data_IF_698495250181
#
_entry.id   IF_698495250181
#
_cell.length_a   1.000
_cell.length_b   1.000
_cell.length_c   1.000
_cell.angle_alpha   90.00
_cell.angle_beta   90.00
_cell.angle_gamma   90.00
#
_symmetry.space_group_name_H-M   'P 1'
#
loop_
_entity.id
_entity.type
_entity.pdbx_description
1 polymer ?
#
# COMPACT_ATOMS: atom_id res chain seq x y z
N UNK A 1 -18.10 13.88 -2.28
CA UNK A 1 -16.51 13.50 -1.21
C UNK A 1 -16.65 12.08 -1.41
N UNK A 2 -15.35 11.95 -1.96
CA UNK A 2 -15.11 10.25 -1.76
C UNK A 2 -15.95 9.77 -0.42
N UNK A 3 -15.68 8.27 0.02
CA UNK A 3 -15.91 7.77 1.20
C UNK A 3 -14.34 7.05 1.35
N UNK A 4 -13.45 6.91 2.51
CA UNK A 4 -12.27 6.19 2.61
C UNK A 4 -12.16 4.84 2.12
N UNK A 5 -12.74 4.13 1.50
CA UNK A 5 -12.91 2.80 0.84
C UNK A 5 -12.74 3.07 -0.61
N UNK A 6 -13.34 4.46 -1.13
CA UNK A 6 -13.38 4.71 -2.74
C UNK A 6 -12.15 5.47 -2.72
N UNK A 7 -11.30 6.35 -2.32
CA UNK A 7 -10.59 7.21 -2.17
C UNK A 7 -9.36 6.10 -2.19
N UNK A 8 -9.58 5.01 -1.11
CA UNK A 8 -7.94 3.61 -1.32
C UNK A 8 -8.01 2.90 -2.21
N UNK A 9 -9.01 2.82 -3.21
CA UNK A 9 -9.22 2.13 -4.24
C UNK A 9 -8.33 2.47 -5.19
N UNK A 10 -7.30 3.36 -5.46
CA UNK A 10 -5.87 3.43 -6.46
C UNK A 10 -5.21 2.57 -5.83
N UNK A 11 -4.76 2.32 -4.37
CA UNK A 11 -3.59 1.37 -3.97
C UNK A 11 -3.84 -0.08 -3.73
N UNK A 12 -5.29 -0.56 -4.58
CA UNK A 12 -5.24 -1.75 -4.71
C UNK A 12 -4.21 -2.86 -4.91
N UNK A 13 -3.43 -1.99 -5.90
CA UNK A 13 -2.11 -2.31 -6.57
C UNK A 13 -1.20 -3.04 -5.79
N UNK A 14 -1.11 -2.33 -4.08
CA UNK A 14 -0.38 -2.70 -3.40
C UNK A 14 -0.75 -4.24 -2.66
N UNK A 15 -2.22 -4.73 -2.06
CA UNK A 15 -2.64 -5.60 -1.97
C UNK A 15 -2.01 -6.97 -2.08
N UNK A 16 -1.65 -7.73 -1.16
CA UNK A 16 -0.88 -9.14 -1.08
C UNK A 16 0.29 -8.82 -0.49
N UNK A 17 1.48 -9.85 -0.47
CA UNK A 17 2.11 -10.42 0.00
C UNK A 17 3.14 -10.07 -0.70
N UNK A 18 4.48 -9.44 -0.34
CA UNK A 18 5.70 -8.94 -0.98
C UNK A 18 7.06 -9.54 -0.58
N UNK A 19 7.74 -9.93 -1.30
CA UNK A 19 9.29 -10.20 -1.26
C UNK A 19 9.92 -9.15 -1.42
N UNK A 20 10.29 -8.29 -0.20
CA UNK A 20 11.59 -7.04 -0.46
C UNK A 20 13.21 -7.51 -0.63
N UNK A 21 13.96 -6.76 -1.64
CA UNK A 21 15.46 -6.65 -1.23
C UNK A 21 15.90 -5.26 -1.76
N UNK A 22 16.12 -4.66 -0.03
CA UNK A 22 16.84 -3.33 0.30
C UNK A 22 18.01 -3.21 0.33
N UNK A 23 18.53 -1.87 0.23
CA UNK A 23 19.91 -1.83 -0.08
C UNK A 23 20.06 -0.37 0.40
N UNK A 24 20.90 -0.05 1.06
CA UNK A 24 21.24 1.73 1.12
C UNK A 24 21.64 2.11 -0.33
N UNK A 25 21.48 3.45 -0.09
CA UNK A 25 21.90 4.60 -1.48
C UNK A 25 22.73 5.67 -1.19
N UNK A 26 23.12 6.34 -2.01
CA UNK A 26 24.28 7.36 -1.91
C UNK A 26 25.50 7.03 -0.70
N UNK A 27 25.92 5.60 -0.71
CA UNK A 27 27.06 5.08 0.23
C UNK A 27 28.14 4.31 -1.06
N UNK A 28 29.51 3.78 -0.65
CA UNK A 28 30.26 3.30 -1.86
C UNK A 28 29.39 2.16 -2.07
N UNK A 29 30.22 0.96 -3.63
CA UNK A 29 29.75 0.27 -4.22
C UNK A 29 30.01 -1.39 -2.67
N UNK A 30 30.89 -1.18 -1.96
CA UNK A 30 31.59 -1.73 -1.16
C UNK A 30 30.35 -2.13 0.28
N UNK A 31 29.78 -0.69 0.70
CA UNK A 31 29.14 -0.65 1.54
C UNK A 31 27.93 -1.12 0.92
N UNK A 32 26.86 -0.50 0.03
CA UNK A 32 25.85 -0.52 -0.62
C UNK A 32 25.70 -2.49 -0.75
N UNK A 33 27.22 -3.32 -0.85
CA UNK A 33 26.90 -4.66 -0.78
C UNK A 33 26.84 -5.27 0.23
N UNK A 34 27.48 -4.89 1.34
CA UNK A 34 27.12 -5.05 2.80
C UNK A 34 25.98 -4.66 3.41
N UNK A 35 25.20 -3.82 3.12
CA UNK A 35 24.23 -3.25 3.66
C UNK A 35 23.00 -3.69 3.01
N UNK A 36 23.16 -5.05 1.94
CA UNK A 36 21.75 -5.54 1.53
C UNK A 36 21.13 -6.48 2.12
N UNK A 37 19.82 -6.23 2.17
CA UNK A 37 18.86 -6.98 3.01
C UNK A 37 17.59 -7.46 2.18
N UNK A 38 16.61 -8.62 3.09
CA UNK A 38 15.88 -8.95 2.49
C UNK A 38 14.45 -8.84 3.71
N UNK A 39 13.57 -8.51 3.37
CA UNK A 39 11.74 -8.42 4.07
C UNK A 39 10.96 -9.17 3.65
N UNK A 40 9.66 -9.56 4.52
CA UNK A 40 8.62 -9.27 3.91
C UNK A 40 7.61 -8.17 4.07
N UNK A 41 6.96 -8.19 3.18
CA UNK A 41 6.13 -6.83 3.20
C UNK A 41 4.47 -7.25 3.06
N UNK A 42 3.65 -7.30 3.51
CA UNK A 42 2.04 -7.43 3.25
C UNK A 42 1.26 -6.42 3.57
N UNK A 43 0.19 -6.45 2.29
CA UNK A 43 -0.72 -4.94 2.47
C UNK A 43 -2.27 -5.78 2.32
N UNK A 44 -2.85 -5.11 3.62
CA UNK A 44 -4.18 -5.74 2.86
C UNK A 44 -5.40 -4.83 3.74
N UNK A 45 -6.85 -4.86 3.07
CA UNK A 45 -7.84 -4.00 3.76
C UNK A 45 -8.02 -4.27 5.32
N UNK A 46 -8.20 -3.33 5.98
CA UNK A 46 -9.14 -3.07 7.18
C UNK A 46 -10.50 -2.45 7.09
N UNK A 47 -11.19 -2.82 8.31
CA UNK A 47 -12.54 -2.21 8.22
C UNK A 47 -12.91 -2.71 9.55
N UNK A 48 -13.39 -1.16 10.08
CA UNK A 48 -14.23 -0.69 10.91
C UNK A 48 -15.31 0.04 11.31
N UNK A 49 -16.84 -0.73 11.10
CA UNK A 49 -17.58 0.39 11.47
C UNK A 49 -17.84 0.96 9.94
N UNK A 50 -18.13 2.42 9.52
CA UNK A 50 -17.48 2.63 8.24
C UNK A 50 -16.51 3.04 7.99
N UNK A 51 -15.65 2.88 8.76
CA UNK A 51 -13.90 2.89 8.25
C UNK A 51 -13.33 2.06 7.18
N UNK A 52 -12.61 2.75 6.65
CA UNK A 52 -11.50 1.56 5.74
C UNK A 52 -10.28 2.43 5.47
N UNK A 53 -9.44 0.79 5.87
CA UNK A 53 -8.15 1.85 5.64
C UNK A 53 -7.08 0.47 4.93
N UNK A 54 -5.87 0.83 4.48
CA UNK A 54 -4.74 -0.19 4.15
C UNK A 54 -3.76 -0.70 5.55
N UNK A 55 -3.62 -1.56 5.42
CA UNK A 55 -2.37 -1.72 6.93
C UNK A 55 -1.70 -2.49 6.08
N UNK A 56 -0.42 -2.17 6.72
CA UNK A 56 1.05 -3.28 6.46
C UNK A 56 1.58 -3.85 7.41
N UNK A 57 2.36 -4.99 7.50
CA UNK A 57 3.29 -5.34 8.14
C UNK A 57 4.11 -5.71 7.38
N UNK A 58 5.39 -6.01 8.17
CA UNK A 58 6.94 -6.19 7.71
C UNK A 58 7.04 -7.01 8.50
N UNK A 59 7.84 -8.04 7.87
CA UNK A 59 8.61 -9.22 8.27
C UNK A 59 10.11 -8.89 8.02
N UNK A 60 10.90 -9.31 8.98
CA UNK A 60 12.28 -9.21 8.86
C UNK A 60 13.12 -8.20 8.30
N UNK A 61 11.90 -7.17 8.06
CA UNK A 61 12.27 -5.75 7.81
C UNK A 61 13.63 -4.99 8.79
N UNK A 62 14.55 -4.08 8.00
CA UNK A 62 15.11 -3.44 8.86
C UNK A 62 14.61 -1.64 9.42
N UNK A 63 13.81 -1.46 8.82
CA UNK A 63 13.26 0.01 9.07
C UNK A 63 11.93 -0.26 9.82
N UNK A 64 11.02 -1.05 9.16
CA UNK A 64 9.40 -0.86 9.99
C UNK A 64 8.83 -2.06 10.36
N UNK A 65 7.90 -2.23 11.37
CA UNK A 65 7.47 -3.54 12.02
C UNK A 65 6.04 -3.36 11.28
N UNK A 66 5.48 -2.48 11.25
CA UNK A 66 3.85 -2.38 10.41
C UNK A 66 3.31 -0.83 10.42
N UNK A 67 2.32 -0.22 9.35
CA UNK A 67 1.76 0.98 9.21
C UNK A 67 0.39 1.00 8.86
N UNK A 68 -0.24 1.45 8.65
CA UNK A 68 -1.35 2.08 7.84
C UNK A 68 -1.81 3.11 7.28
N UNK A 69 -2.30 3.27 5.96
CA UNK A 69 -2.94 4.21 4.67
C UNK A 69 -4.20 4.58 5.13
N UNK A 70 -4.65 5.69 5.89
CA UNK A 70 -5.79 6.06 5.47
C UNK A 70 -6.00 7.06 4.87
N UNK A 71 -7.46 7.62 4.05
CA UNK A 71 -7.58 8.44 2.68
C UNK A 71 -8.33 9.48 3.40
N UNK A 72 -8.25 11.00 3.58
CA UNK A 72 -9.08 11.80 3.83
C UNK A 72 -9.43 12.55 2.61
N UNK A 73 -10.54 14.11 2.42
CA UNK A 73 -10.74 14.27 1.42
C UNK A 73 -9.64 15.81 1.35
N UNK A 74 -8.87 15.83 2.34
CA UNK A 74 -7.68 16.98 2.34
C UNK A 74 -6.88 16.97 1.56
N UNK A 75 -6.70 18.16 1.43
CA UNK A 75 -5.61 19.03 -0.01
C UNK A 75 -4.75 18.76 1.21
N UNK A 76 -3.44 19.62 0.44
CA UNK A 76 -2.78 18.58 -0.52
C UNK A 76 -2.60 17.04 -0.37
N UNK A 77 -2.89 16.56 0.74
CA UNK A 77 -2.54 15.18 1.03
C UNK A 77 -3.75 14.13 1.40
N UNK A 78 -4.43 13.67 0.40
CA UNK A 78 -5.24 13.53 0.75
C UNK A 78 -4.82 11.54 1.44
N UNK A 79 -3.65 11.08 1.47
CA UNK A 79 -3.20 9.90 2.44
C UNK A 79 -2.62 10.38 3.47
N UNK A 80 -2.62 9.76 4.26
CA UNK A 80 -1.95 9.50 6.13
C UNK A 80 -1.47 8.22 6.28
N UNK A 81 -0.29 8.25 6.16
CA UNK A 81 0.68 7.25 6.56
C UNK A 81 1.05 7.52 7.82
N UNK A 82 1.33 6.25 8.53
CA UNK A 82 1.40 6.46 9.84
C UNK A 82 2.35 4.93 9.61
N UNK A 83 3.89 4.88 9.85
CA UNK A 83 4.79 3.61 10.47
C UNK A 83 4.71 3.42 12.12
N UNK A 84 5.09 2.45 12.11
CA UNK A 84 5.79 1.85 13.03
C UNK A 84 6.93 1.26 12.95
N UNK A 85 8.28 2.03 13.44
CA UNK A 85 9.79 1.49 13.15
C UNK A 85 9.76 0.34 14.02
N UNK A 86 10.93 -0.38 13.67
CA UNK A 86 11.72 -1.45 14.51
C UNK A 86 12.26 -1.13 16.21
N UNK A 87 12.59 0.22 15.97
CA UNK A 87 12.94 0.75 17.68
C UNK A 87 11.31 1.70 18.81
N UNK A 88 10.10 0.95 17.58
CA UNK A 88 8.70 1.41 18.12
C UNK A 88 8.34 2.74 18.14
N UNK A 89 9.37 3.54 17.27
CA UNK A 89 8.69 5.12 17.25
C UNK A 89 7.34 4.93 16.10
N UNK A 90 6.57 5.92 16.75
CA UNK A 90 5.76 6.14 15.77
C UNK A 90 5.63 7.25 14.82
N UNK A 91 5.74 6.92 13.42
CA UNK A 91 6.31 7.80 12.60
C UNK A 91 4.91 8.87 11.40
N UNK A 92 4.46 9.65 11.28
CA UNK A 92 3.68 10.48 10.26
C UNK A 92 4.16 10.51 8.97
N UNK A 93 3.33 10.71 7.96
CA UNK A 93 3.74 10.98 6.82
C UNK A 93 1.97 11.65 5.87
N UNK A 94 2.47 12.53 5.10
CA UNK A 94 1.01 13.59 4.62
C UNK A 94 1.55 12.98 2.54
N UNK A 95 0.88 12.33 2.08
CA UNK A 95 0.72 11.95 0.83
C UNK A 95 -0.20 11.82 -0.35
N UNK A 96 0.38 11.59 -1.40
CA UNK A 96 -0.78 12.15 -2.30
C UNK A 96 -0.05 10.69 -3.66
N UNK A 97 -1.12 10.23 -4.43
CA UNK A 97 -0.52 9.50 -5.21
C UNK A 97 -0.69 10.09 -7.21
N UNK A 98 0.49 10.33 -7.68
CA UNK A 98 0.48 11.26 -8.90
C UNK A 98 1.10 10.25 -10.37
N UNK A 99 -0.16 9.21 -11.07
CA UNK A 99 0.30 8.75 -12.11
C UNK A 99 0.25 7.30 -11.22
N UNK A 100 1.61 7.38 -11.08
CA UNK A 100 2.35 5.93 -10.88
C UNK A 100 3.07 6.17 -9.54
N UNK A 101 2.81 7.43 -9.13
CA UNK A 101 4.04 7.42 -7.95
C UNK A 101 3.48 8.11 -6.97
N UNK A 102 3.52 7.62 -5.50
CA UNK A 102 2.75 7.50 -4.44
C UNK A 102 3.80 7.86 -3.43
N UNK A 103 3.91 9.43 -3.39
CA UNK A 103 4.94 10.30 -2.64
C UNK A 103 3.52 10.54 -0.89
N UNK A 104 5.14 10.39 0.13
CA UNK A 104 4.91 10.27 1.27
C UNK A 104 5.86 11.59 2.23
N UNK A 105 5.59 12.48 1.94
CA UNK A 105 5.94 13.79 3.16
C UNK A 105 5.77 13.58 4.32
N UNK A 106 7.00 13.49 5.11
CA UNK A 106 7.02 13.03 6.58
C UNK A 106 6.68 14.71 7.58
N UNK A 107 5.26 14.33 8.56
CA UNK A 107 4.74 15.87 9.21
C UNK A 107 5.53 15.73 10.51
N UNK A 108 6.20 14.71 11.14
CA UNK A 108 6.40 14.35 12.47
C UNK A 108 8.44 14.62 12.54
N UNK A 109 9.10 14.74 10.94
CA UNK A 109 10.39 15.20 10.91
C UNK A 109 11.29 16.21 11.83
N UNK A 110 12.23 15.52 11.80
CA UNK A 110 13.47 16.83 12.57
C UNK A 110 13.18 18.45 11.50
N UNK A 111 13.13 19.30 12.06
CA UNK A 111 13.07 20.83 11.37
C UNK A 111 13.68 20.72 10.86
N UNK A 112 15.14 20.53 10.67
CA UNK A 112 17.00 20.63 9.66
C UNK A 112 16.17 19.49 8.45
N UNK A 113 15.55 18.36 8.35
CA UNK A 113 15.73 17.96 7.62
C UNK A 113 14.39 17.01 6.92
N UNK A 114 14.35 17.62 5.36
CA UNK A 114 12.94 16.95 4.99
C UNK A 114 13.28 15.68 4.72
N UNK A 115 11.98 15.05 5.09
CA UNK A 115 12.22 13.33 4.99
C UNK A 115 11.14 12.80 3.75
N UNK A 116 11.31 12.14 2.92
CA UNK A 116 10.35 11.48 2.34
C UNK A 116 10.19 9.79 1.59
N UNK A 117 9.07 8.81 1.86
CA UNK A 117 8.80 7.33 1.86
C UNK A 117 7.96 7.57 -0.33
N UNK A 118 8.79 7.33 -0.84
CA UNK A 118 8.32 7.15 -2.30
C UNK A 118 7.80 5.90 -3.07
N UNK A 119 6.64 5.65 -3.22
CA UNK A 119 6.25 4.25 -3.90
C UNK A 119 6.21 4.19 -5.37
N UNK A 120 6.97 4.06 -6.43
CA UNK A 120 7.00 4.02 -7.73
C UNK A 120 6.53 1.89 -7.68
N UNK A 121 5.07 2.27 -8.43
CA UNK A 121 4.28 1.31 -8.48
C UNK A 121 4.13 1.27 -10.61
N UNK A 122 5.37 0.35 -10.52
CA UNK A 122 5.77 -0.04 -11.75
C UNK A 122 4.99 -1.22 -12.85
N UNK A 123 4.87 -1.75 -11.47
CA UNK A 123 4.20 -3.03 -12.68
C UNK A 123 3.05 -3.79 -11.29
N UNK A 124 2.19 -4.84 -11.94
CA UNK A 124 0.96 -4.50 -11.01
C UNK A 124 1.46 -6.30 -9.97
N UNK A 125 3.01 -7.03 -9.80
CA UNK A 125 3.46 -7.71 -9.18
C UNK A 125 4.92 -7.28 -8.69
N UNK A 126 5.70 -5.71 -9.06
CA UNK A 126 6.97 -5.19 -8.97
C UNK A 126 6.25 -3.53 -8.38
N UNK A 127 6.87 -3.10 -7.28
CA UNK A 127 7.03 -1.76 -7.08
C UNK A 127 8.43 -1.49 -6.29
N UNK A 128 8.64 -0.50 -6.68
CA UNK A 128 9.61 -0.02 -5.22
C UNK A 128 9.53 0.76 -4.30
N UNK A 129 10.09 0.88 -3.03
CA UNK A 129 9.54 2.10 -2.37
C UNK A 129 11.23 2.73 -2.13
N UNK A 130 11.13 3.82 -1.70
CA UNK A 130 12.58 4.54 -1.27
C UNK A 130 12.23 5.88 0.09
N UNK A 131 12.73 5.88 0.68
CA UNK A 131 13.54 6.66 1.25
C UNK A 131 14.46 7.45 1.01
N UNK A 132 14.03 9.09 1.37
CA UNK A 132 15.13 10.35 0.88
C UNK A 132 15.21 11.30 1.84
N UNK A 133 15.65 12.08 1.91
CA UNK A 133 16.38 13.12 2.47
C UNK A 133 16.78 14.42 1.68
N UNK A 134 16.39 15.41 2.43
CA UNK A 134 17.23 16.73 2.01
C UNK A 134 17.36 17.80 3.27
N UNK A 135 17.85 18.84 3.04
CA UNK A 135 18.22 19.78 3.95
C UNK A 135 16.66 20.78 3.56
N UNK A 136 16.13 21.15 4.70
CA UNK A 136 14.60 21.82 4.99
C UNK A 136 15.01 23.37 4.49
N UNK A 137 14.37 23.59 3.46
CA UNK A 137 14.30 24.64 2.17
C UNK A 137 15.85 25.03 1.58
N UNK A 138 15.84 23.81 1.30
CA UNK A 138 17.29 23.10 0.06
C UNK A 138 16.55 23.18 -1.35
N UNK A 139 16.95 23.88 -2.54
CA UNK A 139 16.72 23.59 -4.10
C UNK A 139 16.95 22.29 -4.62
N UNK A 140 17.67 21.58 -3.51
CA UNK A 140 18.70 20.32 -4.25
C UNK A 140 17.69 19.37 -4.48
N UNK A 141 18.04 17.88 -5.66
CA UNK A 141 17.09 16.90 -5.38
C UNK A 141 17.29 16.23 -4.31
N UNK A 142 16.24 15.38 -3.58
CA UNK A 142 16.15 14.54 -2.89
C UNK A 142 17.50 13.29 -2.63
N UNK A 143 18.36 13.29 -1.83
CA UNK A 143 19.07 12.13 -1.61
C UNK A 143 18.70 11.00 -1.17
N UNK A 144 18.73 9.65 -2.40
CA UNK A 144 17.74 8.53 -1.74
C UNK A 144 19.08 7.98 -0.31
N UNK A 145 18.30 7.49 0.57
CA UNK A 145 18.89 6.90 1.83
C UNK A 145 19.04 5.64 1.30
N UNK A 146 17.78 4.72 1.38
CA UNK A 146 17.74 3.42 1.01
C UNK A 146 17.03 3.10 -0.09
N UNK A 147 17.19 2.49 -0.79
CA UNK A 147 15.39 1.57 -1.66
C UNK A 147 15.25 0.13 -1.19
N UNK A 148 14.22 -0.35 -1.54
CA UNK A 148 13.56 -1.79 -1.51
C UNK A 148 12.72 -2.22 -3.05
N UNK A 149 13.16 -2.86 -3.20
CA UNK A 149 12.29 -3.23 -4.46
C UNK A 149 11.32 -4.60 -3.73
N UNK A 150 10.01 -4.54 -4.36
CA UNK A 150 9.43 -5.53 -4.03
C UNK A 150 8.51 -6.24 -5.03
N UNK A 151 8.67 -7.70 -5.17
CA UNK A 151 7.85 -8.67 -5.38
C UNK A 151 6.69 -9.23 -5.50
N UNK A 152 5.98 -9.38 -6.22
CA UNK A 152 4.56 -10.12 -5.24
C UNK A 152 4.85 -11.54 -5.20
N UNK A 153 4.28 -11.95 -4.33
CA UNK A 153 4.73 -13.80 -3.98
C UNK A 153 3.32 -13.95 -4.69
N UNK A 154 3.51 -15.38 -4.92
CA UNK A 154 2.50 -16.15 -6.07
C UNK A 154 2.38 -15.49 -7.72
N UNK A 155 2.90 -14.34 -7.78
CA UNK A 155 2.18 -13.94 -9.42
C UNK A 155 3.76 -14.38 -10.13
N UNK A 156 3.69 -15.17 -11.13
CA UNK A 156 4.61 -15.05 -12.32
C UNK A 156 5.14 -13.57 -12.68
N UNK A 157 5.95 -13.31 -13.29
CA UNK A 157 6.67 -11.80 -14.05
C UNK A 157 5.57 -11.89 -15.50
N UNK A 158 5.74 -12.56 -16.16
CA UNK A 158 5.18 -12.92 -17.49
C UNK A 158 3.42 -12.66 -17.45
N UNK A 159 3.14 -12.82 -16.59
CA UNK A 159 1.79 -13.13 -16.59
C UNK A 159 0.99 -11.54 -15.88
N UNK A 160 0.23 -11.29 -16.74
CA UNK A 160 -1.02 -10.16 -16.23
C UNK A 160 -1.71 -10.64 -15.82
N UNK A 161 -2.36 -11.09 -14.28
CA UNK A 161 -3.54 -11.60 -13.47
C UNK A 161 -4.58 -10.76 -14.02
N UNK A 162 -5.46 -11.59 -14.79
CA UNK A 162 -6.89 -11.58 -14.83
C UNK A 162 -7.90 -12.40 -14.27
N UNK A 163 -8.84 -12.35 -13.49
CA UNK A 163 -9.45 -12.30 -12.99
C UNK A 163 -11.14 -11.68 -12.24
N UNK A 164 -12.12 -12.46 -11.33
CA UNK A 164 -12.81 -11.50 -11.30
C UNK A 164 -12.35 -10.34 -10.10
N UNK A 165 -13.56 -9.23 -10.04
CA UNK A 165 -13.39 -8.06 -9.00
C UNK A 165 -13.72 -8.25 -8.15
N UNK A 166 -12.44 -7.68 -6.71
CA UNK A 166 -13.13 -8.14 -5.65
C UNK A 166 -13.97 -7.17 -5.00
N UNK A 167 -15.22 -8.33 -4.59
CA UNK A 167 -16.62 -7.54 -4.46
C UNK A 167 -16.56 -6.02 -3.04
N UNK A 168 -15.96 -6.61 -2.60
CA UNK A 168 -15.33 -5.61 -1.52
C UNK A 168 -14.83 -4.29 -1.81
N UNK A 169 -13.18 -4.25 -2.21
CA UNK A 169 -12.55 -3.20 -2.64
C UNK A 169 -12.73 -2.79 -3.91
N UNK A 170 -13.37 -3.55 -4.84
CA UNK A 170 -13.00 -3.41 -6.14
C UNK A 170 -10.96 -3.96 -7.30
N UNK A 171 -10.89 -4.14 -6.36
CA UNK A 171 -9.47 -4.94 -6.50
C UNK A 171 -9.37 -6.08 -7.25
N UNK A 172 -8.33 -6.82 -7.76
CA UNK A 172 -8.34 -8.27 -7.94
C UNK A 172 -8.80 -9.19 -7.17
N UNK A 173 -9.77 -10.04 -7.65
CA UNK A 173 -10.51 -11.35 -6.39
C UNK A 173 -9.54 -11.99 -6.86
N UNK A 174 -9.06 -12.90 -5.53
CA UNK A 174 -7.95 -13.53 -5.77
C UNK A 174 -8.64 -15.10 -4.76
N UNK A 175 -9.66 -14.71 -3.92
CA UNK A 175 -10.40 -15.74 -2.95
C UNK A 175 -11.52 -16.05 -3.54
N UNK A 176 -12.20 -17.31 -3.14
CA UNK A 176 -13.29 -17.13 -4.06
C UNK A 176 -14.51 -17.04 -2.21
N UNK A 177 -15.60 -16.43 -1.97
CA UNK A 177 -16.34 -16.21 -1.02
C UNK A 177 -18.01 -16.70 -1.42
N UNK A 178 -18.78 -17.48 -0.75
CA UNK A 178 -20.10 -17.93 -1.47
C UNK A 178 -20.97 -17.14 -0.08
N UNK A 179 -22.18 -16.76 -1.23
CA UNK A 179 -23.70 -16.65 -0.18
C UNK A 179 -24.46 -16.39 -0.95
N UNK A 180 -25.53 -17.11 -0.65
CA UNK A 180 -27.07 -17.32 -1.09
C UNK A 180 -26.80 -18.03 -2.08
N UNK A 181 -25.76 -19.19 -2.22
CA UNK A 181 -25.86 -19.64 -3.86
C UNK A 181 -25.03 -19.49 -4.70
N UNK A 182 -24.49 -17.91 -4.24
CA UNK A 182 -23.68 -17.30 -5.30
C UNK A 182 -22.51 -17.19 -4.88
N UNK A 183 -21.41 -17.61 -5.77
CA UNK A 183 -20.02 -17.20 -5.98
C UNK A 183 -19.27 -15.38 -6.12
N UNK A 184 -18.72 -15.33 -5.45
CA UNK A 184 -18.22 -13.85 -5.44
C UNK A 184 -16.86 -13.78 -5.05
N UNK A 185 -16.05 -12.91 -5.16
CA UNK A 185 -14.27 -12.89 -4.85
C UNK A 185 -14.14 -12.42 -4.35
N UNK A 186 -12.91 -12.31 -3.24
CA UNK A 186 -12.28 -11.24 -2.49
C UNK A 186 -10.74 -10.95 -2.72
N UNK A 187 -9.72 -10.13 -1.88
CA UNK A 187 -8.43 -9.64 -2.77
C UNK A 187 -7.91 -9.95 -1.47
N UNK A 188 -7.93 -10.28 -0.51
CA UNK A 188 -7.67 -10.35 0.87
C UNK A 188 -8.09 -10.60 1.88
N UNK A 189 -7.54 -10.83 3.45
CA UNK A 189 -8.61 -11.76 4.33
C UNK A 189 -9.60 -10.82 4.99
N UNK A 190 -9.01 -9.69 5.15
CA UNK A 190 -10.14 -8.28 5.30
C UNK A 190 -11.13 -8.14 5.04
N UNK A 191 -10.94 -8.11 3.30
CA UNK A 191 -12.37 -7.94 2.46
C UNK A 191 -13.10 -9.32 2.68
N UNK A 192 -12.65 -10.30 3.03
CA UNK A 192 -13.19 -11.79 3.30
C UNK A 192 -13.73 -11.60 4.79
N UNK A 193 -13.85 -10.77 5.59
CA UNK A 193 -14.17 -10.69 7.19
C UNK A 193 -15.07 -10.16 7.34
N UNK A 194 -14.97 -8.57 6.36
CA UNK A 194 -15.80 -7.57 5.82
C UNK A 194 -17.23 -8.20 4.86
N UNK A 195 -16.59 -8.82 3.92
CA UNK A 195 -17.71 -10.08 3.33
C UNK A 195 -18.85 -10.83 4.06
N UNK A 196 -18.16 -11.56 5.58
CA UNK A 196 -18.95 -12.30 5.80
C UNK A 196 -19.99 -10.98 7.08
N UNK A 197 -19.25 -10.27 7.80
CA UNK A 197 -19.97 -9.23 8.30
C UNK A 197 -21.30 -9.02 7.86
N UNK A 198 -21.13 -8.72 6.45
CA UNK A 198 -21.53 -7.63 5.99
C UNK A 198 -22.28 -8.13 4.34
N UNK A 199 -22.61 -9.10 4.33
CA UNK A 199 -22.85 -9.48 3.38
C UNK A 199 -23.61 -9.23 2.24
N UNK A 200 -24.99 -9.02 2.55
CA UNK A 200 -26.20 -8.34 2.09
C UNK A 200 -25.77 -7.01 1.01
N UNK A 201 -24.86 -5.99 1.93
CA UNK A 201 -24.79 -5.17 1.19
C UNK A 201 -23.75 -4.95 0.46
N UNK A 202 -22.83 -5.70 0.09
CA UNK A 202 -21.42 -5.79 -1.22
C UNK A 202 -22.27 -6.78 -2.39
N UNK A 203 -23.45 -7.56 -1.66
CA UNK A 203 -24.15 -8.52 -2.52
C UNK A 203 -25.21 -7.38 -3.50
N UNK A 204 -25.68 -6.29 -3.06
CA UNK A 204 -26.70 -5.52 -3.91
C UNK A 204 -25.76 -4.69 -4.73
N UNK A 205 -25.00 -4.36 -3.83
CA UNK A 205 -23.58 -2.90 -4.65
C UNK A 205 -23.07 -3.52 -5.79
N UNK A 206 -22.98 -5.02 -6.13
CA UNK A 206 -22.31 -6.02 -7.04
C UNK A 206 -23.71 -5.87 -7.52
N UNK A 207 -24.69 -6.54 -7.85
CA UNK A 207 -25.43 -6.28 -8.50
C UNK A 207 -26.22 -5.02 -9.11
N UNK A 208 -25.99 -3.39 -8.72
CA UNK A 208 -26.19 -2.54 -9.04
C UNK A 208 -25.19 -2.30 -10.14
N UNK A 209 -23.61 -2.73 -9.70
CA UNK A 209 -22.72 -2.52 -11.23
C UNK A 209 -22.76 -3.13 -12.13
N UNK A 210 -23.30 -4.53 -11.99
CA UNK A 210 -23.58 -5.37 -12.86
C UNK A 210 -24.68 -4.74 -13.37
N UNK A 211 -25.77 -4.37 -13.02
CA UNK A 211 -27.14 -3.76 -14.57
C UNK A 211 -26.34 -1.89 -14.93
N UNK A 212 -25.53 -1.24 -14.20
CA UNK A 212 -25.46 -0.06 -14.57
C UNK A 212 -24.14 -0.14 -15.79
N UNK A 213 -23.74 -1.53 -15.76
CA UNK A 213 -22.55 -1.58 -16.79
C UNK A 213 -23.01 -2.79 -18.20
N UNK A 214 -24.57 -2.49 -18.22
CA UNK A 214 -25.20 -3.31 -19.05
C UNK A 214 -26.17 -2.41 -19.77
#
# INVERSE_FOLDING_TARGET
MLSAREGLQPLNVLVGTWKGTGYPEGVSKEERAAGIWTEGVTWGWSFSRQDAWLGITFSKSKYFESGEVRFSNETPWPYRLTLTTTDKATIRFGGKLTDKTLTFHRLDGDAKEEQQLVFSLLHHNRHLYRFETRPVGSTLAYGKKYQVGATKEGVPFAAVPTGPECVVSGGLGTSRVTFMGKDYFVCCSGCRDEFKANPEKYVKEAEQKAKAGK
#
